data_IF_114252658104
#
_entry.id   IF_114252658104
#
_cell.length_a   1.000
_cell.length_b   1.000
_cell.length_c   1.000
_cell.angle_alpha   90.00
_cell.angle_beta   90.00
_cell.angle_gamma   90.00
#
_symmetry.space_group_name_H-M   'P 1'
#
loop_
_entity.id
_entity.type
_entity.pdbx_description
1 polymer ?
#
# COMPACT_ATOMS: atom_id res chain seq x y z
N UNK A 1 20.43 -13.54 -2.13
CA UNK A 1 19.70 -14.67 -0.61
C UNK A 1 18.36 -14.51 -1.10
N UNK A 2 17.44 -15.21 -0.41
CA UNK A 2 15.71 -14.78 -1.05
C UNK A 2 15.45 -13.62 -0.03
N UNK A 3 14.83 -13.07 -0.90
CA UNK A 3 13.46 -11.76 -0.39
C UNK A 3 12.85 -12.53 0.78
N UNK A 4 13.34 -11.10 1.79
CA UNK A 4 12.49 -10.95 2.75
C UNK A 4 11.53 -9.80 2.95
N UNK A 5 10.72 -9.66 3.87
CA UNK A 5 9.93 -8.90 4.38
C UNK A 5 10.02 -7.92 5.60
N UNK A 6 10.56 -7.02 5.78
CA UNK A 6 10.78 -6.59 7.14
C UNK A 6 9.88 -5.20 7.36
N UNK A 7 10.01 -4.65 8.37
CA UNK A 7 8.67 -3.84 8.39
C UNK A 7 8.84 -2.59 9.77
N UNK A 8 8.48 -1.55 9.51
CA UNK A 8 8.64 -0.35 10.04
C UNK A 8 7.26 0.38 10.58
N UNK A 9 6.98 0.52 12.06
CA UNK A 9 6.17 1.56 11.95
C UNK A 9 6.45 3.40 11.98
N UNK A 10 5.57 3.88 11.49
CA UNK A 10 6.18 5.61 11.61
C UNK A 10 4.32 6.02 11.61
N UNK A 11 4.92 7.25 12.58
CA UNK A 11 3.78 7.94 13.17
C UNK A 11 3.80 9.60 12.56
N UNK A 12 2.63 9.70 12.33
CA UNK A 12 2.11 11.33 11.67
C UNK A 12 0.95 11.56 11.66
N UNK A 13 0.48 12.41 10.52
CA UNK A 13 -0.86 12.50 10.45
C UNK A 13 -1.71 12.01 9.38
N UNK A 14 -3.18 11.77 9.42
CA UNK A 14 -3.67 11.38 7.97
C UNK A 14 -4.88 12.73 8.04
N UNK A 15 -4.80 13.57 6.61
CA UNK A 15 -5.51 15.09 6.10
C UNK A 15 -6.12 14.71 5.23
N UNK A 16 -8.15 15.13 5.45
CA UNK A 16 -8.78 15.14 3.91
C UNK A 16 -9.94 15.56 4.58
N UNK A 17 -10.65 16.10 4.10
CA UNK A 17 -11.95 17.26 3.38
C UNK A 17 -11.95 17.87 4.76
N UNK A 18 -10.95 18.37 4.75
CA UNK A 18 -10.50 19.52 6.09
C UNK A 18 -10.95 19.15 7.71
N UNK A 19 -10.16 17.66 7.33
CA UNK A 19 -10.03 16.52 8.72
C UNK A 19 -8.68 15.97 9.04
N UNK A 20 -7.79 16.32 10.33
CA UNK A 20 -6.29 15.80 10.36
C UNK A 20 -6.50 14.77 11.44
N UNK A 21 -6.08 13.48 11.72
CA UNK A 21 -6.00 12.59 12.49
C UNK A 21 -4.80 12.00 13.05
N UNK A 22 -3.97 11.74 13.98
CA UNK A 22 -3.05 11.24 14.17
C UNK A 22 -2.77 9.37 13.60
N UNK A 23 -2.28 9.07 13.14
CA UNK A 23 -2.12 7.81 12.51
C UNK A 23 -0.28 6.97 12.75
N UNK A 24 -0.76 5.76 12.92
CA UNK A 24 0.22 4.58 12.62
C UNK A 24 0.63 4.11 11.26
N UNK A 25 1.13 4.36 10.42
CA UNK A 25 1.25 3.82 9.59
C UNK A 25 2.43 2.59 8.96
N UNK A 26 2.29 1.70 8.51
CA UNK A 26 2.97 0.25 8.64
C UNK A 26 3.99 0.60 7.26
N UNK A 27 5.00 0.51 6.74
CA UNK A 27 6.19 0.77 6.18
C UNK A 27 6.74 -0.68 5.54
N UNK A 28 6.25 -1.38 4.53
CA UNK A 28 7.02 -2.93 4.56
C UNK A 28 8.05 -2.38 3.43
N UNK A 29 8.89 -3.14 3.31
CA UNK A 29 10.46 -3.09 2.68
C UNK A 29 10.35 -4.93 2.31
N UNK A 30 10.57 -4.56 0.70
CA UNK A 30 10.83 -5.99 0.64
C UNK A 30 11.83 -6.69 -0.22
N UNK A 31 12.84 -7.33 -0.24
CA UNK A 31 14.37 -7.30 -0.57
C UNK A 31 14.86 -8.54 -0.19
N UNK A 32 16.31 -8.80 -0.51
CA UNK A 32 17.58 -9.08 0.32
C UNK A 32 18.22 -8.08 0.92
N UNK A 33 20.16 -8.53 0.72
CA UNK A 33 20.39 -7.96 1.60
C UNK A 33 21.23 -6.93 0.52
N UNK A 34 21.03 -6.61 -0.49
CA UNK A 34 21.94 -6.28 -1.41
C UNK A 34 20.76 -5.19 -1.84
N UNK A 35 19.39 -5.26 -2.19
CA UNK A 35 18.59 -4.31 -3.14
C UNK A 35 16.88 -4.46 -1.93
N UNK A 36 16.09 -3.61 -2.09
CA UNK A 36 14.74 -2.99 -1.71
C UNK A 36 14.02 -2.65 -2.61
N UNK A 37 12.89 -3.02 -2.07
CA UNK A 37 11.55 -1.70 -2.44
C UNK A 37 10.90 -1.41 -1.61
N UNK A 38 10.54 -0.19 -0.95
CA UNK A 38 9.37 0.39 -0.02
C UNK A 38 8.41 0.64 -0.49
N UNK A 39 7.21 -0.04 0.14
CA UNK A 39 5.64 0.26 -0.18
C UNK A 39 5.13 1.09 1.17
N UNK A 40 4.79 2.52 0.56
CA UNK A 40 3.99 3.48 1.18
C UNK A 40 5.16 3.72 2.16
N UNK A 41 6.07 4.94 1.48
CA UNK A 41 6.76 5.94 2.40
C UNK A 41 6.13 6.97 3.76
N UNK A 42 5.96 6.49 4.32
CA UNK A 42 4.55 7.03 5.13
C UNK A 42 5.64 7.71 6.15
N UNK A 43 5.75 9.59 6.73
CA UNK A 43 5.69 9.79 7.49
C UNK A 43 7.16 10.62 7.58
N UNK A 44 8.45 9.65 8.27
CA UNK A 44 10.01 9.49 8.51
C UNK A 44 10.79 9.01 6.75
N UNK A 45 11.21 9.41 6.24
CA UNK A 45 12.19 9.03 5.44
C UNK A 45 13.63 8.64 6.42
N UNK A 46 13.78 9.36 6.97
CA UNK A 46 15.17 8.79 8.10
C UNK A 46 14.62 7.73 8.59
N UNK A 47 13.92 7.46 9.80
CA UNK A 47 13.67 5.71 10.09
C UNK A 47 13.51 4.94 8.91
N UNK A 48 12.88 5.30 7.79
CA UNK A 48 13.05 4.12 6.56
C UNK A 48 14.39 4.32 5.68
N UNK A 49 15.07 5.12 5.81
CA UNK A 49 16.44 4.47 5.17
C UNK A 49 17.30 3.89 6.51
N UNK A 50 16.64 4.24 7.47
CA UNK A 50 17.58 3.40 8.58
C UNK A 50 17.51 1.92 8.48
N UNK A 51 16.38 1.75 8.43
CA UNK A 51 15.41 0.19 8.13
C UNK A 51 15.96 -0.60 6.77
N UNK A 52 16.35 0.41 5.60
CA UNK A 52 17.17 -0.09 4.78
C UNK A 52 18.60 -0.74 4.87
N UNK A 53 19.05 -0.28 5.66
CA UNK A 53 20.43 -0.58 6.59
C UNK A 53 21.72 -0.63 4.99
N UNK A 54 21.76 0.44 4.25
CA UNK A 54 22.52 -0.09 3.11
C UNK A 54 21.87 -0.40 1.83
N UNK A 55 21.23 -1.38 1.72
CA UNK A 55 20.60 -1.71 0.53
C UNK A 55 20.31 -0.35 -0.23
N UNK A 56 20.10 -0.95 -1.61
CA UNK A 56 19.86 0.07 -2.91
C UNK A 56 18.49 0.00 -2.81
N UNK A 57 17.68 0.90 -2.38
CA UNK A 57 16.05 1.12 -2.77
C UNK A 57 16.03 1.78 -4.49
N UNK A 58 14.97 0.55 -4.74
CA UNK A 58 15.02 0.54 -6.39
C UNK A 58 13.71 0.99 -6.61
N UNK A 59 13.16 1.08 -5.87
CA UNK A 59 11.45 1.70 -5.84
C UNK A 59 10.69 1.96 -4.49
N UNK A 60 10.24 3.28 -4.77
CA UNK A 60 9.15 3.12 -3.80
C UNK A 60 7.87 3.43 -4.30
N UNK A 61 6.87 2.18 -4.02
CA UNK A 61 5.72 1.49 -4.56
C UNK A 61 4.50 2.19 -3.90
N UNK A 62 3.74 3.40 -3.99
CA UNK A 62 2.44 3.69 -3.43
C UNK A 62 1.21 2.87 -3.72
N UNK A 63 0.40 2.13 -2.62
CA UNK A 63 -0.34 1.61 -2.43
C UNK A 63 -1.76 2.44 -2.97
N UNK A 64 -1.74 3.66 -2.73
CA UNK A 64 -2.35 4.56 -3.14
C UNK A 64 -1.77 6.48 -2.62
N UNK A 65 -2.51 7.29 -2.75
CA UNK A 65 -2.18 8.90 -2.47
C UNK A 65 -2.92 9.72 -1.35
N UNK A 66 -3.11 8.73 -0.55
CA UNK A 66 -3.77 9.78 0.87
C UNK A 66 -2.25 10.46 1.14
N UNK A 67 -2.11 11.41 1.96
CA UNK A 67 -0.99 11.85 3.05
C UNK A 67 -0.15 11.15 3.55
N UNK A 68 -1.27 10.63 3.94
CA UNK A 68 0.17 9.36 5.12
C UNK A 68 0.28 8.44 4.73
N UNK A 69 0.27 8.00 3.86
CA UNK A 69 1.25 6.99 2.73
C UNK A 69 2.53 7.15 1.68
N UNK A 70 2.37 8.53 1.36
CA UNK A 70 3.27 9.54 0.29
C UNK A 70 4.08 10.24 0.89
N UNK A 71 3.94 10.75 2.06
CA UNK A 71 4.24 12.54 2.56
C UNK A 71 5.83 12.00 2.78
N UNK A 72 6.15 11.33 2.94
CA UNK A 72 7.91 11.14 3.07
C UNK A 72 8.50 10.31 1.47
N UNK A 73 7.80 10.37 0.63
CA UNK A 73 7.82 9.51 -0.60
C UNK A 73 9.17 10.43 -1.43
N UNK A 74 9.00 11.81 -1.59
CA UNK A 74 9.62 12.43 -2.26
C UNK A 74 10.91 12.60 -1.45
N UNK A 75 11.56 12.63 -0.17
CA UNK A 75 12.25 13.16 0.74
C UNK A 75 13.35 11.96 0.47
N UNK A 76 12.74 10.70 0.56
CA UNK A 76 13.25 9.15 0.24
C UNK A 76 13.74 8.93 -0.88
N UNK A 77 13.27 9.21 -1.98
CA UNK A 77 13.25 9.44 -3.35
C UNK A 77 14.98 9.79 -3.33
N UNK A 78 14.43 11.09 -3.04
CA UNK A 78 15.64 12.36 -2.98
C UNK A 78 16.98 12.01 -2.70
N UNK A 79 16.89 10.89 -1.18
CA UNK A 79 18.15 10.82 -0.68
C UNK A 79 18.48 9.15 -1.31
N UNK A 80 17.92 8.53 -2.13
CA UNK A 80 18.21 6.92 -2.77
C UNK A 80 18.28 7.04 -3.89
N UNK A 81 17.49 7.93 -4.76
CA UNK A 81 17.63 7.79 -5.95
C UNK A 81 16.52 7.14 -6.55
N UNK A 82 15.67 6.46 -5.84
CA UNK A 82 14.74 5.64 -6.69
C UNK A 82 14.05 6.42 -7.02
N UNK A 83 12.69 5.27 -7.74
CA UNK A 83 11.90 5.76 -8.27
C UNK A 83 10.46 5.87 -7.99
N UNK A 84 9.64 6.94 -7.95
CA UNK A 84 8.24 6.58 -7.06
C UNK A 84 7.64 6.35 -7.85
N UNK A 85 6.53 4.71 -7.57
CA UNK A 85 5.62 4.21 -8.79
C UNK A 85 4.27 4.82 -7.94
N UNK A 86 3.39 5.18 -8.59
CA UNK A 86 1.90 4.97 -8.27
C UNK A 86 0.56 5.20 -9.83
N UNK A 87 -0.13 4.49 -8.94
CA UNK A 87 -1.33 4.04 -10.33
C UNK A 87 -2.10 5.48 -11.00
N UNK A 88 -2.30 5.73 -11.87
CA UNK A 88 -2.56 6.95 -12.72
C UNK A 88 -3.70 7.31 -12.06
N UNK A 89 -4.53 7.25 -11.58
CA UNK A 89 -5.93 7.59 -11.21
C UNK A 89 -5.55 7.98 -9.70
N UNK A 90 -4.64 7.91 -9.23
CA UNK A 90 -4.70 8.63 -7.97
C UNK A 90 -3.74 10.10 -8.04
N UNK A 91 -3.34 10.30 -9.16
CA UNK A 91 -2.41 11.79 -9.27
C UNK A 91 -3.19 12.92 -9.35
N UNK A 92 -4.70 12.87 -8.94
CA UNK A 92 -5.63 13.88 -8.18
C UNK A 92 -4.91 13.78 -6.77
N UNK A 93 -5.37 13.17 -5.96
CA UNK A 93 -4.71 12.79 -4.39
C UNK A 93 -3.12 13.24 -4.34
N UNK A 94 -2.72 12.55 -5.24
CA UNK A 94 -1.14 12.80 -4.88
C UNK A 94 -1.07 14.26 -4.93
N UNK A 95 -1.38 15.01 -5.81
CA UNK A 95 -0.98 16.64 -6.47
C UNK A 95 -1.48 17.38 -4.35
N UNK A 96 -2.74 17.13 -4.00
CA UNK A 96 -3.07 17.86 -3.00
C UNK A 96 -1.86 17.83 -1.62
N UNK A 97 -1.43 16.87 -1.94
CA UNK A 97 0.01 16.15 -0.77
C UNK A 97 1.62 17.06 -1.12
N UNK A 98 1.92 16.46 -2.49
CA UNK A 98 3.13 17.20 -3.43
C UNK A 98 2.52 17.94 -4.59
N UNK A 99 2.12 19.22 -5.10
CA UNK A 99 1.58 20.14 -5.56
C UNK A 99 2.79 20.31 -6.86
N UNK A 100 4.21 20.15 -6.14
CA UNK A 100 5.39 20.59 -7.36
C UNK A 100 6.07 19.37 -7.81
N UNK A 101 5.93 18.04 -7.22
CA UNK A 101 6.53 16.64 -7.28
C UNK A 101 5.53 15.98 -8.44
N UNK A 102 5.80 15.04 -9.23
CA UNK A 102 5.08 13.58 -9.79
C UNK A 102 5.65 12.51 -9.90
N UNK A 103 4.69 11.31 -9.76
CA UNK A 103 5.80 10.16 -9.76
C UNK A 103 6.27 10.05 -10.87
N UNK A 104 7.04 8.63 -10.46
CA UNK A 104 7.87 8.61 -12.05
C UNK A 104 7.86 7.96 -13.19
N UNK A 105 6.32 7.00 -12.65
CA UNK A 105 6.11 6.05 -13.26
C UNK A 105 4.86 5.54 -12.94
N UNK A 106 4.01 5.11 -13.75
CA UNK A 106 2.39 4.50 -13.34
C UNK A 106 2.59 3.11 -13.04
N UNK A 107 1.59 2.76 -12.48
CA UNK A 107 1.10 1.16 -12.00
C UNK A 107 -0.08 1.02 -12.65
N UNK A 108 -0.21 -0.53 -13.44
CA UNK A 108 -1.22 -0.79 -13.74
C UNK A 108 -1.55 -2.67 -13.43
N UNK A 109 -2.73 -2.97 -13.46
CA UNK A 109 -3.17 -3.73 -13.03
C UNK A 109 -2.95 -5.21 -13.60
N UNK A 110 -2.31 -6.20 -13.05
CA UNK A 110 -1.43 -7.11 -13.76
C UNK A 110 0.11 -6.57 -13.95
N UNK A 111 0.09 -5.89 -13.81
CA UNK A 111 2.02 -5.19 -14.20
C UNK A 111 2.96 -5.90 -12.81
N UNK A 112 4.26 -6.48 -12.94
CA UNK A 112 4.90 -7.15 -12.37
C UNK A 112 5.94 -6.63 -12.42
N UNK A 113 6.19 -6.21 -10.77
CA UNK A 113 7.33 -5.74 -10.06
C UNK A 113 8.43 -6.57 -9.61
N UNK A 114 9.77 -7.06 -10.06
CA UNK A 114 10.58 -8.03 -9.90
C UNK A 114 11.80 -7.37 -8.74
N UNK A 115 12.07 -8.21 -7.64
CA UNK A 115 12.70 -7.55 -6.34
C UNK A 115 13.33 -8.68 -5.88
N UNK A 116 14.73 -9.16 -5.68
CA UNK A 116 15.57 -9.84 -5.01
C UNK A 116 14.94 -11.42 -5.87
N UNK A 117 14.70 -11.39 -6.92
CA UNK A 117 14.02 -12.61 -7.38
C UNK A 117 12.97 -12.96 -7.30
N UNK A 118 11.99 -12.17 -6.70
CA UNK A 118 10.86 -12.14 -6.02
C UNK A 118 9.42 -11.31 -7.16
N UNK A 119 8.53 -11.74 -7.75
CA UNK A 119 7.34 -11.56 -8.52
C UNK A 119 6.30 -10.70 -7.39
N UNK A 120 6.37 -9.14 -7.41
CA UNK A 120 4.71 -8.47 -6.97
C UNK A 120 4.17 -7.98 -8.09
N UNK A 121 2.98 -8.84 -8.07
CA UNK A 121 1.88 -8.46 -8.85
C UNK A 121 0.94 -7.53 -8.12
N UNK A 122 0.92 -6.08 -9.26
CA UNK A 122 -0.15 -5.03 -9.19
C UNK A 122 -1.85 -5.69 -9.24
N UNK A 123 -2.42 -6.31 -8.05
CA UNK A 123 -3.85 -5.40 -8.15
C UNK A 123 -4.48 -4.16 -8.36
N UNK A 124 -4.89 -3.53 -9.54
CA UNK A 124 -5.87 -2.27 -9.15
C UNK A 124 -7.19 -2.85 -8.22
N UNK A 125 -7.25 -2.32 -7.02
CA UNK A 125 -8.09 -2.49 -6.18
C UNK A 125 -8.74 -0.98 -5.81
N UNK A 126 -9.87 -0.36 -6.32
CA UNK A 126 -10.27 1.05 -6.27
C UNK A 126 -11.36 0.85 -5.24
N UNK A 127 -11.73 1.70 -4.74
CA UNK A 127 -12.91 2.11 -3.68
C UNK A 127 -12.39 2.68 -2.04
N UNK A 128 -11.81 2.41 -1.63
CA UNK A 128 -10.52 3.72 -1.27
C UNK A 128 -9.98 4.76 -1.48
N UNK A 129 -9.50 4.23 -2.22
CA UNK A 129 -8.72 5.60 -3.28
C UNK A 129 -8.84 5.40 -4.84
N UNK A 130 -9.03 5.86 -5.51
CA UNK A 130 -9.17 5.51 -6.98
C UNK A 130 -8.51 4.96 -7.95
N UNK A 131 -6.75 4.96 -7.57
CA UNK A 131 -5.78 4.49 -7.78
C UNK A 131 -5.22 3.56 -6.74
N UNK A 132 -6.13 3.01 -6.02
CA UNK A 132 -5.83 1.99 -4.95
C UNK A 132 -5.36 0.60 -5.26
N UNK A 133 -4.42 0.24 -5.17
CA UNK A 133 -3.54 -1.04 -5.67
C UNK A 133 -3.39 -2.04 -4.03
N UNK A 134 -3.08 -3.42 -4.12
CA UNK A 134 -2.72 -4.41 -3.91
C UNK A 134 -1.51 -4.57 -4.52
N UNK A 135 -0.40 -5.30 -3.98
CA UNK A 135 0.93 -6.29 -4.20
C UNK A 135 0.89 -7.59 -3.80
N UNK A 136 0.65 -8.55 -4.77
CA UNK A 136 0.79 -9.57 -4.76
C UNK A 136 1.52 -10.44 -4.46
N UNK A 137 2.72 -10.77 -3.73
CA UNK A 137 3.98 -11.62 -3.87
C UNK A 137 3.71 -12.91 -3.48
N UNK A 138 3.42 -13.84 -4.43
CA UNK A 138 2.62 -15.73 -3.87
C UNK A 138 4.10 -16.14 -3.80
N UNK A 139 5.42 -15.96 -4.17
CA UNK A 139 6.58 -16.44 -3.04
C UNK A 139 6.58 -16.47 -1.85
N UNK A 140 5.76 -15.10 -1.58
CA UNK A 140 6.05 -14.83 -0.46
C UNK A 140 5.17 -15.38 0.53
N UNK A 141 4.09 -15.51 0.08
CA UNK A 141 2.85 -16.03 0.50
C UNK A 141 1.99 -14.62 1.39
N UNK A 142 1.90 -13.66 0.46
CA UNK A 142 1.36 -12.42 1.05
C UNK A 142 1.33 -11.72 0.17
N UNK A 143 0.02 -10.62 0.62
CA UNK A 143 -0.24 -10.01 -0.06
C UNK A 143 -0.37 -8.36 0.88
N UNK A 144 -0.21 -6.89 -0.14
CA UNK A 144 0.03 -5.68 0.50
C UNK A 144 -1.11 -5.36 0.23
N UNK A 145 -1.93 -4.49 1.21
CA UNK A 145 -3.40 -4.44 0.72
C UNK A 145 -3.51 -2.80 0.83
N UNK A 146 -2.16 -2.17 1.24
CA UNK A 146 -2.24 -0.65 2.14
C UNK A 146 -3.88 -0.35 2.63
N UNK A 147 -4.64 0.14 2.27
CA UNK A 147 -6.46 0.61 2.88
C UNK A 147 -7.16 -0.10 2.06
N UNK A 148 -7.13 -1.21 1.64
CA UNK A 148 -7.95 -1.59 0.43
C UNK A 148 -9.09 -2.94 1.53
N UNK A 149 -8.13 -3.70 2.33
CA UNK A 149 -8.08 -4.48 3.42
C UNK A 149 -7.66 -4.86 4.77
N UNK A 150 -8.73 -4.74 6.14
CA UNK A 150 -7.29 -5.02 6.94
C UNK A 150 -8.44 -5.88 7.68
N UNK A 151 -7.77 -6.22 9.19
CA UNK A 151 -8.21 -7.03 10.23
C UNK A 151 -9.51 -6.76 10.58
N UNK A 152 -10.46 -7.41 9.81
CA UNK A 152 -12.47 -7.18 10.22
C UNK A 152 -12.81 -6.44 9.58
N UNK A 153 -12.05 -6.15 8.32
CA UNK A 153 -13.43 -5.52 6.86
C UNK A 153 -12.37 -4.85 5.95
N UNK A 154 -12.88 -3.90 4.94
CA UNK A 154 -12.73 -3.04 4.21
C UNK A 154 -12.15 -1.78 4.87
N UNK A 155 -11.68 -1.12 4.20
CA UNK A 155 -10.48 0.43 4.56
C UNK A 155 -12.26 1.48 4.34
N UNK A 156 -12.02 2.48 5.15
CA UNK A 156 -13.22 3.69 5.18
C UNK A 156 -13.20 4.31 3.99
N UNK A 157 -14.12 3.72 4.06
CA UNK A 157 -15.26 4.73 2.78
C UNK A 157 -16.29 5.75 3.08
N UNK A 158 -16.86 6.58 2.20
CA UNK A 158 -17.72 7.41 3.35
C UNK A 158 -17.10 9.25 2.64
N UNK A 159 -15.75 9.34 2.13
CA UNK A 159 -14.95 10.30 2.06
C UNK A 159 -14.93 10.72 0.44
N UNK A 160 -14.60 11.88 0.50
CA UNK A 160 -13.95 12.38 -1.18
C UNK A 160 -13.13 10.96 -1.40
N UNK A 161 -13.18 11.14 -3.02
CA UNK A 161 -12.25 9.89 -3.52
C UNK A 161 -12.90 8.46 -3.45
N UNK A 162 -13.94 8.18 -2.06
CA UNK A 162 -14.19 7.14 -2.18
C UNK A 162 -15.52 6.29 -2.56
N UNK A 163 -15.46 4.92 -2.66
CA UNK A 163 -16.96 4.55 -2.70
C UNK A 163 -16.87 3.00 -2.01
N UNK A 164 -18.04 2.61 -1.82
CA UNK A 164 -17.97 1.30 -0.74
C UNK A 164 -18.51 0.43 -1.40
N UNK A 165 -19.21 0.19 -2.09
CA UNK A 165 -19.61 -0.73 -3.58
C UNK A 165 -18.24 -0.97 -4.18
N UNK A 166 -17.38 -0.06 -4.80
CA UNK A 166 -16.49 -0.44 -5.38
C UNK A 166 -15.59 -1.13 -4.47
N UNK A 167 -14.94 -0.78 -3.18
CA UNK A 167 -13.95 -1.96 -2.61
C UNK A 167 -14.58 -3.02 -2.47
N UNK A 168 -15.90 -3.33 -2.08
CA UNK A 168 -16.26 -4.65 -1.88
C UNK A 168 -15.97 -5.34 -3.06
N UNK A 169 -16.47 -4.64 -4.07
CA UNK A 169 -16.15 -5.61 -5.36
C UNK A 169 -14.70 -5.85 -5.71
N UNK A 170 -13.70 -4.82 -5.26
CA UNK A 170 -12.37 -5.27 -5.36
C UNK A 170 -11.73 -6.53 -4.41
N UNK A 171 -12.12 -6.17 -3.39
CA UNK A 171 -11.68 -7.53 -2.13
C UNK A 171 -12.44 -8.38 -2.79
N UNK A 172 -13.91 -8.58 -3.11
CA UNK A 172 -14.60 -9.74 -3.64
C UNK A 172 -13.54 -10.56 -4.80
N UNK A 173 -13.07 -9.83 -5.89
CA UNK A 173 -12.40 -9.99 -6.87
C UNK A 173 -11.61 -10.18 -7.11
N UNK A 174 -10.70 -9.55 -6.24
CA UNK A 174 -9.24 -9.68 -6.57
C UNK A 174 -8.53 -10.01 -5.24
N UNK A 175 -8.56 -9.79 -3.93
CA UNK A 175 -8.04 -10.79 -2.72
C UNK A 175 -8.58 -11.67 -2.46
N UNK A 176 -9.99 -12.23 -2.18
CA UNK A 176 -10.90 -13.42 -1.55
C UNK A 176 -10.93 -14.33 -2.83
N UNK A 177 -10.06 -14.01 -3.73
CA UNK A 177 -9.50 -15.35 -4.49
C UNK A 177 -8.51 -15.87 -4.88
N UNK A 178 -7.39 -15.21 -3.66
CA UNK A 178 -6.00 -15.19 -3.13
C UNK A 178 -6.44 -17.10 -2.26
N UNK A 179 -5.37 -17.49 -1.81
CA UNK A 179 -5.00 -18.36 -1.41
C UNK A 179 -5.23 -18.37 0.13
N UNK A 180 -6.23 -19.10 0.77
CA UNK A 180 -6.57 -18.33 2.22
C UNK A 180 -5.34 -18.31 3.31
N UNK A 181 -4.49 -19.09 3.03
CA UNK A 181 -2.76 -18.93 4.09
C UNK A 181 -2.53 -17.63 3.19
N UNK A 182 -2.49 -16.83 2.75
CA UNK A 182 -2.08 -15.74 2.01
C UNK A 182 -2.28 -14.34 3.16
N UNK A 183 -1.01 -14.10 3.88
CA UNK A 183 -0.55 -13.08 5.14
C UNK A 183 -1.47 -11.75 4.33
N UNK A 184 -2.34 -10.86 4.43
CA UNK A 184 -2.52 -9.95 4.30
C UNK A 184 -1.79 -8.46 5.27
N UNK A 185 -0.94 -7.74 4.67
CA UNK A 185 0.18 -6.73 5.12
C UNK A 185 -0.80 -5.27 5.09
N UNK A 186 -1.31 -4.55 5.80
CA UNK A 186 -2.32 -3.84 5.85
C UNK A 186 -1.51 -2.06 6.10
N UNK A 187 -1.83 -1.41 5.38
CA UNK A 187 -1.62 -0.05 5.71
C UNK A 187 -1.32 0.73 6.90
N UNK A 188 -2.25 0.32 8.29
CA UNK A 188 -2.18 0.19 9.66
C UNK A 188 -2.86 -0.67 10.37
N UNK A 189 -2.35 -0.54 11.54
CA UNK A 189 -2.82 -1.79 12.57
C UNK A 189 -2.14 -3.35 12.23
N UNK A 190 -2.96 -4.26 12.63
CA UNK A 190 -2.29 -5.91 12.62
C UNK A 190 -2.84 -6.02 11.20
N UNK A 191 -1.65 -7.05 11.07
CA UNK A 191 -2.17 -8.06 9.55
C UNK A 191 -2.71 -8.93 10.12
N UNK A 192 -3.59 -9.69 9.00
CA UNK A 192 -4.69 -10.95 9.08
C UNK A 192 -4.52 -11.74 7.77
N UNK A 193 -5.39 -12.97 7.55
CA UNK A 193 -5.08 -13.87 6.47
C UNK A 193 -6.22 -13.38 5.40
N UNK A 194 -6.17 -13.93 4.16
CA UNK A 194 -7.39 -14.01 3.67
C UNK A 194 -8.45 -14.80 3.88
N UNK A 195 -8.11 -15.67 4.55
CA UNK A 195 -8.88 -17.28 5.41
C UNK A 195 -9.74 -16.32 6.08
N UNK A 196 -9.15 -15.73 6.98
CA UNK A 196 -9.54 -15.11 7.85
C UNK A 196 -10.59 -14.20 7.70
N UNK A 197 -10.52 -13.27 6.66
CA UNK A 197 -11.58 -12.09 6.23
C UNK A 197 -12.22 -12.61 5.47
N UNK A 198 -12.14 -13.96 5.00
CA UNK A 198 -13.12 -14.27 3.60
C UNK A 198 -14.38 -14.59 4.46
N UNK A 199 -15.12 -14.94 5.44
CA UNK A 199 -15.96 -15.80 5.94
C UNK A 199 -17.32 -13.77 5.93
N UNK A 200 -16.58 -13.11 5.96
CA UNK A 200 -17.43 -11.76 6.84
C UNK A 200 -17.82 -10.56 6.17
N UNK A 201 -17.92 -10.87 4.22
CA UNK A 201 -17.64 -10.20 3.42
C UNK A 201 -19.26 -10.50 2.99
N UNK A 202 -19.95 -11.02 3.58
CA UNK A 202 -21.56 -10.84 3.54
C UNK A 202 -22.23 -10.01 5.06
N UNK A 203 -21.18 -9.83 6.02
CA UNK A 203 -21.63 -8.93 7.10
C UNK A 203 -20.92 -7.63 6.67
N UNK A 204 -19.82 -7.01 5.94
CA UNK A 204 -19.68 -6.42 5.26
C UNK A 204 -20.27 -5.51 4.52
N UNK A 205 -21.08 -6.35 3.55
CA UNK A 205 -22.25 -5.82 2.88
C UNK A 205 -23.10 -5.10 3.32
N UNK A 206 -23.68 -6.09 4.24
CA UNK A 206 -25.08 -5.67 5.04
C UNK A 206 -24.52 -4.53 6.00
N UNK A 207 -23.43 -4.37 6.60
CA UNK A 207 -23.45 -3.22 7.19
C UNK A 207 -23.22 -1.80 6.39
N UNK A 208 -22.73 -1.97 5.29
CA UNK A 208 -22.69 -0.57 4.40
C UNK A 208 -21.43 0.36 4.67
N UNK A 209 -20.51 -0.17 5.28
CA UNK A 209 -19.30 0.15 5.64
C UNK A 209 -18.03 -0.67 5.96
#
# INVERSE_FOLDING_TARGET
MAARIDHVVTSGTFSLDGGTWDVDNNVWIVGDDTEAIVIDAAHDAEAILAALDGRALRAIVCTHAHNDHIDAAPALAAATGARILLHPADQPLWKQTHPDHSPDGDLADGQVLTIAGTDLTVLHTPGHAPGGICLYAPDLGTVFTGDTLFQGGPGATGRSFSDFPTIVDSIREKLLTLPPETAVRTGHGDSTTIGAEAPHLQEWINRGH
#
